data_IF_301938284704
#
_entry.id   IF_301938284704
#
_cell.length_a   1.000
_cell.length_b   1.000
_cell.length_c   1.000
_cell.angle_alpha   90.00
_cell.angle_beta   90.00
_cell.angle_gamma   90.00
#
_symmetry.space_group_name_H-M   'P 1'
#
loop_
_entity.id
_entity.type
_entity.pdbx_description
1 polymer ?
#
# COMPACT_ATOMS: atom_id res chain seq x y z
N UNK A 1 15.93 8.90 3.61
CA UNK A 1 15.59 8.58 2.07
C UNK A 1 14.57 7.58 1.28
N UNK A 2 14.43 7.68 0.39
CA UNK A 2 12.64 7.05 0.35
C UNK A 2 13.32 6.31 -0.75
N UNK A 3 12.68 4.58 -0.83
CA UNK A 3 13.10 3.54 -1.92
C UNK A 3 13.19 3.94 -3.18
N UNK A 4 13.82 2.95 -4.09
CA UNK A 4 13.35 3.15 -5.39
C UNK A 4 11.99 2.77 -5.69
N UNK A 5 11.47 1.68 -5.35
CA UNK A 5 10.29 1.19 -5.40
C UNK A 5 9.26 2.35 -5.39
N UNK A 6 9.59 3.34 -4.23
CA UNK A 6 8.49 4.52 -4.07
C UNK A 6 8.75 5.35 -4.77
N UNK A 7 10.03 5.97 -5.39
CA UNK A 7 9.96 6.31 -6.65
C UNK A 7 9.37 6.54 -7.81
N UNK A 8 9.42 5.08 -8.15
CA UNK A 8 9.25 5.08 -9.43
C UNK A 8 7.09 4.63 -9.23
N UNK A 9 7.00 4.53 -8.02
CA UNK A 9 5.50 4.33 -7.95
C UNK A 9 5.26 6.42 -8.38
N UNK A 10 5.32 7.12 -7.65
CA UNK A 10 5.04 8.08 -7.66
C UNK A 10 5.53 9.06 -9.01
N UNK A 11 6.68 8.43 -9.27
CA UNK A 11 6.93 9.42 -11.06
C UNK A 11 6.43 9.37 -12.24
N UNK A 12 5.12 8.20 -11.97
CA UNK A 12 4.19 8.16 -12.81
C UNK A 12 2.54 7.68 -12.82
N UNK A 13 1.68 7.99 -13.18
CA UNK A 13 0.06 7.78 -12.74
C UNK A 13 -0.17 6.24 -12.09
N UNK A 14 -0.64 5.61 -11.29
CA UNK A 14 -1.15 4.24 -10.53
C UNK A 14 -1.19 3.36 -11.42
N UNK A 15 -2.05 3.88 -12.64
CA UNK A 15 -3.34 3.23 -13.78
C UNK A 15 -3.65 1.87 -13.13
N UNK A 16 -3.44 0.83 -14.07
CA UNK A 16 -4.17 -0.91 -13.31
C UNK A 16 -2.55 -1.12 -12.36
N UNK A 17 -1.54 -0.66 -11.99
CA UNK A 17 -0.52 -1.38 -11.47
C UNK A 17 -0.81 -2.36 -10.04
N UNK A 18 -0.43 -3.19 -9.94
CA UNK A 18 -0.73 -4.16 -9.01
C UNK A 18 -0.06 -3.90 -7.55
N UNK A 19 -0.85 -4.24 -6.73
CA UNK A 19 -0.47 -4.34 -4.94
C UNK A 19 0.86 -3.76 -4.99
N UNK A 20 0.94 -5.12 -5.39
CA UNK A 20 2.87 -5.42 -5.46
C UNK A 20 3.75 -4.32 -5.91
N UNK A 21 3.10 -3.53 -6.01
CA UNK A 21 3.86 -2.04 -6.85
C UNK A 21 4.39 -1.19 -5.63
N UNK A 22 3.61 -0.89 -4.86
CA UNK A 22 3.47 0.02 -4.09
C UNK A 22 4.66 -0.27 -2.61
N UNK A 23 5.11 0.71 -2.27
CA UNK A 23 6.23 0.47 -1.53
C UNK A 23 5.82 -0.16 0.13
N UNK A 24 7.09 -0.66 0.49
CA UNK A 24 6.64 -1.20 1.79
C UNK A 24 5.71 -2.61 1.66
N UNK A 25 4.84 -2.64 0.36
CA UNK A 25 4.57 -4.29 0.12
C UNK A 25 5.01 -4.78 -0.63
N UNK A 26 5.57 -5.63 -0.24
CA UNK A 26 6.41 -6.85 -0.79
C UNK A 26 5.42 -8.32 -1.02
N UNK A 27 5.89 -9.30 -2.31
CA UNK A 27 5.30 -10.18 -2.61
C UNK A 27 4.41 -11.25 -1.46
N UNK A 28 4.74 -11.30 -0.04
CA UNK A 28 4.16 -11.79 0.88
C UNK A 28 3.06 -11.04 1.29
N UNK A 29 3.25 -9.79 1.43
CA UNK A 29 1.89 -8.90 1.99
C UNK A 29 1.00 -8.45 0.82
N UNK A 30 1.44 -8.27 -0.57
CA UNK A 30 0.69 -8.48 -1.93
C UNK A 30 -0.23 -9.28 -2.18
N UNK A 31 0.27 -10.72 -2.13
CA UNK A 31 -0.33 -12.09 -1.97
C UNK A 31 -1.41 -11.90 -1.10
N UNK A 32 -1.88 -11.55 0.32
CA UNK A 32 -2.51 -11.39 1.08
C UNK A 32 -3.72 -10.29 0.84
N UNK A 33 -3.26 -9.37 0.42
CA UNK A 33 -4.03 -8.33 -0.41
C UNK A 33 -4.40 -8.93 -1.44
N UNK A 34 -4.10 -9.12 -2.48
CA UNK A 34 -5.33 -10.10 -3.12
C UNK A 34 -5.65 -10.92 -2.91
N UNK A 35 -5.53 -12.15 -2.14
CA UNK A 35 -6.43 -13.15 -1.63
C UNK A 35 -7.66 -12.07 -0.55
N UNK A 36 -7.55 -11.27 -0.12
CA UNK A 36 -8.83 -10.23 0.45
C UNK A 36 -9.30 -9.23 -0.76
N UNK A 37 -9.06 -8.98 -1.78
CA UNK A 37 -9.79 -8.63 -3.09
C UNK A 37 -8.81 -7.02 -3.35
N UNK A 38 -7.92 -7.32 -2.99
CA UNK A 38 -6.96 -5.79 -2.89
C UNK A 38 -5.76 -6.11 -4.25
N UNK A 39 -6.42 -6.60 -5.10
CA UNK A 39 -5.20 -6.82 -6.10
C UNK A 39 -4.45 -5.57 -6.84
N UNK A 40 -5.04 -4.93 -6.84
CA UNK A 40 -4.56 -3.34 -7.54
C UNK A 40 -3.93 -2.60 -6.24
N UNK A 41 -3.55 -1.18 -7.05
CA UNK A 41 -2.80 -0.39 -6.18
C UNK A 41 -3.83 0.90 -5.75
N UNK A 42 -4.95 0.94 -6.90
CA UNK A 42 -6.15 1.75 -6.64
C UNK A 42 -6.81 1.13 -5.73
N UNK A 43 -7.35 0.02 -5.71
CA UNK A 43 -7.72 -0.54 -4.64
C UNK A 43 -7.44 -0.23 -3.30
N UNK A 44 -5.98 0.08 -2.75
CA UNK A 44 -5.56 0.29 -1.78
C UNK A 44 -5.76 1.70 -1.74
N UNK A 45 -5.40 2.50 -2.40
CA UNK A 45 -5.72 3.89 -2.52
C UNK A 45 -7.39 4.32 -1.77
N UNK A 46 -8.07 3.51 -2.71
CA UNK A 46 -9.36 3.70 -2.53
C UNK A 46 -10.02 3.56 -0.67
N UNK A 47 -9.45 2.63 -0.28
CA UNK A 47 -9.48 2.73 1.40
C UNK A 47 -8.55 3.23 1.93
N UNK A 48 -7.17 3.77 1.96
CA UNK A 48 -6.93 5.12 2.54
C UNK A 48 -7.49 6.22 2.07
N UNK A 49 -8.37 6.34 1.10
CA UNK A 49 -9.77 7.61 0.74
C UNK A 49 -10.31 7.86 1.62
N UNK A 50 -10.86 6.78 1.66
CA UNK A 50 -12.33 6.03 2.96
C UNK A 50 -11.66 6.65 4.40
N UNK A 51 -10.90 5.87 4.55
CA UNK A 51 -9.91 6.76 6.11
C UNK A 51 -9.56 8.41 5.85
N UNK A 52 -10.43 8.91 5.31
CA UNK A 52 -9.82 10.03 5.06
C UNK A 52 -8.55 10.48 4.81
N UNK A 53 -7.21 9.69 4.83
CA UNK A 53 -5.98 10.22 4.55
C UNK A 53 -5.56 9.59 6.05
N UNK A 54 -6.26 9.19 6.48
CA UNK A 54 -5.45 9.07 8.31
C UNK A 54 -4.27 8.05 8.30
N UNK A 55 -3.38 8.59 8.37
CA UNK A 55 -2.25 7.66 8.05
C UNK A 55 -2.04 6.56 9.27
N UNK A 56 -2.84 7.29 10.98
CA UNK A 56 -2.88 5.79 12.26
C UNK A 56 -4.02 4.99 11.60
N UNK A 57 -5.01 4.93 11.43
CA UNK A 57 -5.94 4.20 10.72
C UNK A 57 -5.47 3.13 9.75
N UNK A 58 -5.05 3.77 8.76
CA UNK A 58 -4.62 3.11 7.66
C UNK A 58 -3.38 2.14 7.60
N UNK A 59 -2.60 2.58 8.38
CA UNK A 59 -1.34 1.71 9.33
C UNK A 59 -2.02 0.52 9.76
N UNK A 60 -2.95 0.89 11.15
CA UNK A 60 -3.40 -0.30 11.54
C UNK A 60 -4.35 -1.22 10.86
N UNK A 61 -5.30 -0.55 9.99
CA UNK A 61 -6.02 -1.44 8.85
C UNK A 61 -4.65 -2.86 7.78
N UNK A 62 -3.63 -2.03 7.93
CA UNK A 62 -2.92 -2.50 6.87
C UNK A 62 -2.21 -3.74 7.51
N UNK A 63 -1.98 -3.22 8.93
CA UNK A 63 -1.37 -4.70 9.78
C UNK A 63 -2.53 -5.90 10.16
N UNK A 64 -3.90 -5.45 9.90
CA UNK A 64 -4.84 -6.14 10.50
C UNK A 64 -5.31 -6.95 9.20
N UNK A 65 -5.21 -6.45 7.83
CA UNK A 65 -5.36 -6.93 6.69
C UNK A 65 -4.43 -7.73 6.16
N UNK A 66 -2.79 -7.63 6.07
CA UNK A 66 -2.20 -8.35 5.78
C UNK A 66 -0.87 -8.80 6.61
N UNK A 67 -0.80 -8.21 7.90
CA UNK A 67 0.52 -8.37 8.82
C UNK A 67 1.44 -7.57 8.97
N UNK A 68 1.21 -6.52 7.88
CA UNK A 68 2.41 -5.01 7.76
C UNK A 68 2.98 -4.85 8.93
N UNK A 69 4.56 -4.83 9.13
CA UNK A 69 5.26 -4.28 10.05
C UNK A 69 4.92 -2.80 10.13
N UNK A 70 5.30 -1.81 11.12
CA UNK A 70 5.28 -0.49 11.12
C UNK A 70 6.41 0.17 9.91
N UNK A 71 7.17 -0.28 9.67
CA UNK A 71 7.91 0.44 8.80
C UNK A 71 7.42 0.27 7.55
N UNK A 72 6.92 -1.39 7.06
CA UNK A 72 6.00 -1.42 5.51
C UNK A 72 4.49 -0.74 5.60
N UNK A 73 3.98 -0.41 6.54
CA UNK A 73 2.73 0.42 6.62
C UNK A 73 3.36 1.68 6.60
N UNK A 74 4.18 2.09 7.13
CA UNK A 74 4.80 3.39 6.80
C UNK A 74 5.63 3.87 5.29
N UNK A 75 6.09 2.93 4.96
CA UNK A 75 6.27 3.12 3.34
C UNK A 75 5.25 3.32 2.63
N UNK A 76 4.48 2.22 3.07
CA UNK A 76 2.72 2.34 2.06
C UNK A 76 2.10 3.53 1.95
N UNK A 77 1.92 3.83 3.18
CA UNK A 77 1.31 5.23 3.59
C UNK A 77 2.12 6.74 2.90
N UNK A 78 2.99 6.48 3.21
CA UNK A 78 3.79 7.32 2.54
C UNK A 78 3.88 7.55 0.86
N UNK A 79 4.04 6.41 -0.02
CA UNK A 79 3.42 6.25 -1.36
C UNK A 79 2.03 6.78 -1.69
N UNK A 80 0.91 6.40 -1.18
CA UNK A 80 0.26 6.83 -1.20
C UNK A 80 -0.78 8.25 -0.98
#
# INVERSE_FOLDING_TARGET
STSQKHRDFVAEPMGEKPVGTLAGIGDVLGRKLEEKGFDKAYVVLGQFLVLRKDEELFREWLKETCGANAKQSRDCSGCL
#
